data_IF_752105310893
#
_entry.id   IF_752105310893
#
_cell.length_a   1.000
_cell.length_b   1.000
_cell.length_c   1.000
_cell.angle_alpha   90.00
_cell.angle_beta   90.00
_cell.angle_gamma   90.00
#
_symmetry.space_group_name_H-M   'P 1'
#
loop_
_entity.id
_entity.type
_entity.pdbx_description
1 polymer ?
#
# COMPACT_ATOMS: atom_id res chain seq x y z
N UNK A 1 -53.50 7.42 47.44
CA UNK A 1 -52.97 8.77 46.52
C UNK A 1 -51.30 8.02 45.91
N UNK A 2 -50.75 8.23 44.94
CA UNK A 2 -49.80 7.02 44.48
C UNK A 2 -49.22 5.81 44.34
N UNK A 3 -49.83 5.90 42.68
CA UNK A 3 -48.94 4.32 41.77
C UNK A 3 -48.98 5.38 40.60
N UNK A 4 -48.30 5.71 40.30
CA UNK A 4 -47.82 6.48 38.86
C UNK A 4 -46.42 6.02 38.27
N UNK A 5 -45.74 5.90 38.98
CA UNK A 5 -43.63 6.06 39.07
C UNK A 5 -43.33 4.74 37.93
N UNK A 6 -43.67 3.71 37.81
CA UNK A 6 -43.14 2.47 37.62
C UNK A 6 -43.30 2.56 35.89
N UNK A 7 -44.23 3.05 35.34
CA UNK A 7 -44.54 2.72 33.53
C UNK A 7 -43.25 3.66 33.37
N UNK A 8 -43.24 4.89 33.44
CA UNK A 8 -42.24 5.38 32.91
C UNK A 8 -40.82 5.52 33.06
N UNK A 9 -39.80 4.42 33.96
CA UNK A 9 -39.19 4.24 34.00
C UNK A 9 -38.21 2.95 32.54
N UNK A 10 -39.42 2.00 32.66
CA UNK A 10 -38.95 1.06 31.36
C UNK A 10 -39.13 2.11 29.98
N UNK A 11 -39.65 3.26 30.01
CA UNK A 11 -40.21 4.11 28.90
C UNK A 11 -38.54 4.92 28.63
N UNK A 12 -38.08 5.26 29.28
CA UNK A 12 -36.89 6.02 29.63
C UNK A 12 -35.57 5.47 29.62
N UNK A 13 -36.16 4.16 29.74
CA UNK A 13 -34.70 3.06 29.56
C UNK A 13 -34.36 2.51 28.33
N UNK A 14 -35.71 2.38 27.77
CA UNK A 14 -36.16 2.04 26.59
C UNK A 14 -35.67 3.26 25.07
N UNK A 15 -35.46 4.27 25.50
CA UNK A 15 -34.99 5.28 24.74
C UNK A 15 -33.76 6.13 24.89
N UNK A 16 -32.54 5.57 26.30
CA UNK A 16 -31.77 5.81 26.21
C UNK A 16 -30.93 4.80 25.67
N UNK A 17 -31.34 3.64 25.93
CA UNK A 17 -30.57 2.71 24.51
C UNK A 17 -30.87 2.77 23.55
N UNK A 18 -31.69 3.48 22.96
CA UNK A 18 -32.18 3.74 21.31
C UNK A 18 -31.22 5.04 21.40
N UNK A 19 -31.01 5.64 21.93
CA UNK A 19 -29.99 6.75 22.23
C UNK A 19 -28.25 6.42 22.11
N UNK A 20 -28.16 5.58 22.48
CA UNK A 20 -26.73 5.20 22.69
C UNK A 20 -26.31 4.12 21.86
N UNK A 21 -27.26 3.48 20.58
CA UNK A 21 -26.90 2.83 19.44
C UNK A 21 -27.21 3.74 18.41
N UNK A 22 -27.74 4.68 18.48
CA UNK A 22 -27.41 5.76 17.59
C UNK A 22 -26.18 6.67 17.40
N UNK A 23 -25.52 6.79 18.72
CA UNK A 23 -24.22 7.15 19.10
C UNK A 23 -23.34 5.91 18.29
N UNK A 24 -23.56 4.75 18.44
CA UNK A 24 -22.30 3.84 17.76
C UNK A 24 -22.67 4.26 16.61
N UNK A 25 -23.48 3.82 16.05
CA UNK A 25 -23.94 3.69 14.45
C UNK A 25 -23.02 5.13 13.96
N UNK A 26 -23.42 6.51 14.31
CA UNK A 26 -22.75 7.51 14.50
C UNK A 26 -21.31 7.59 14.27
N UNK A 27 -20.75 7.20 15.16
CA UNK A 27 -19.00 6.91 15.53
C UNK A 27 -18.34 5.97 14.47
N UNK A 28 -19.36 5.07 14.22
CA UNK A 28 -18.92 3.76 13.27
C UNK A 28 -18.97 4.71 11.73
N UNK A 29 -19.63 5.33 11.13
CA UNK A 29 -20.07 5.96 10.39
C UNK A 29 -18.72 7.16 10.12
N UNK A 30 -18.34 7.53 10.86
CA UNK A 30 -17.47 8.77 10.89
C UNK A 30 -15.89 7.43 10.75
N UNK A 31 -15.92 6.84 11.15
CA UNK A 31 -14.50 5.17 11.15
C UNK A 31 -14.39 5.24 9.69
N UNK A 32 -15.60 4.50 8.98
CA UNK A 32 -15.06 4.26 7.82
C UNK A 32 -15.14 5.01 6.71
N UNK A 33 -15.44 6.62 7.34
CA UNK A 33 -15.28 7.49 6.02
C UNK A 33 -13.41 7.73 6.14
N UNK A 34 -13.05 7.77 7.46
CA UNK A 34 -11.60 8.06 7.66
C UNK A 34 -10.80 6.51 7.20
N UNK A 35 -11.52 5.42 6.87
CA UNK A 35 -10.71 4.37 6.11
C UNK A 35 -10.71 4.44 4.57
N UNK A 36 -11.76 4.93 4.01
CA UNK A 36 -11.55 5.27 2.67
C UNK A 36 -10.66 5.94 1.88
N UNK A 37 -9.67 6.94 2.47
CA UNK A 37 -8.91 7.59 2.10
C UNK A 37 -7.36 7.28 1.35
N UNK A 38 -7.50 6.50 1.49
CA UNK A 38 -5.98 5.41 1.02
C UNK A 38 -6.94 4.98 -0.97
N UNK A 39 -6.83 6.11 -1.36
CA UNK A 39 -6.40 5.74 -3.15
C UNK A 39 -5.14 5.54 -3.34
N UNK A 40 -4.37 4.07 -2.74
CA UNK A 40 -3.50 3.83 -3.22
C UNK A 40 -3.50 3.32 -4.58
N UNK A 41 -3.64 4.11 -5.66
CA UNK A 41 -3.58 4.15 -7.09
C UNK A 41 -1.37 3.42 -6.28
N UNK A 42 -1.57 2.05 -6.58
CA UNK A 42 -0.35 1.25 -6.22
C UNK A 42 -0.09 1.05 -8.15
N UNK A 43 0.66 1.75 -7.67
CA UNK A 43 1.58 1.90 -9.38
C UNK A 43 2.03 0.31 -9.41
N UNK A 44 1.56 -0.41 -9.74
CA UNK A 44 1.75 -2.35 -9.63
C UNK A 44 3.36 -2.15 -10.15
N UNK A 45 4.17 -1.68 -9.84
CA UNK A 45 5.98 -1.82 -10.03
C UNK A 45 5.83 -3.55 -10.14
N UNK A 46 6.14 -3.82 -11.77
CA UNK A 46 6.31 -5.54 -12.34
C UNK A 46 7.77 -5.92 -12.58
N UNK A 47 8.28 -6.18 -12.50
CA UNK A 47 9.92 -7.07 -12.60
C UNK A 47 9.54 -7.86 -14.09
N UNK A 48 10.72 -7.46 -14.68
CA UNK A 48 10.97 -8.28 -15.45
C UNK A 48 11.93 -9.26 -15.03
N UNK A 49 12.80 -10.53 -15.23
CA UNK A 49 14.21 -11.24 -15.18
C UNK A 49 15.13 -11.61 -16.05
N UNK A 50 16.09 -10.53 -15.72
CA UNK A 50 17.56 -10.61 -16.79
C UNK A 50 18.25 -11.39 -15.86
N UNK A 51 19.05 -12.56 -16.98
CA UNK A 51 20.39 -12.77 -16.75
C UNK A 51 21.39 -12.27 -17.10
N UNK A 52 22.59 -12.05 -16.34
CA UNK A 52 23.31 -11.49 -16.43
C UNK A 52 24.51 -12.26 -17.35
N UNK A 53 24.94 -11.54 -18.01
CA UNK A 53 26.09 -11.58 -19.45
C UNK A 53 27.54 -11.47 -19.06
N UNK A 54 28.29 -12.18 -19.28
CA UNK A 54 29.93 -11.48 -19.35
C UNK A 54 29.77 -10.45 -20.05
N UNK A 55 30.61 -9.52 -19.03
CA UNK A 55 31.09 -8.16 -19.42
C UNK A 55 29.50 -7.08 -18.84
N UNK A 56 28.66 -7.32 -18.21
CA UNK A 56 27.35 -6.89 -17.81
C UNK A 56 28.26 -6.40 -16.72
N UNK A 57 27.19 -4.59 -16.93
CA UNK A 57 27.52 -3.60 -15.50
C UNK A 57 26.03 -3.99 -15.18
N UNK A 58 25.82 -3.78 -13.93
CA UNK A 58 24.38 -3.00 -13.01
C UNK A 58 24.35 -1.58 -13.51
N UNK A 59 25.22 -0.85 -14.55
CA UNK A 59 25.31 0.56 -15.01
C UNK A 59 24.38 0.24 -16.51
N UNK A 60 25.17 -1.20 -17.09
CA UNK A 60 24.90 -0.87 -18.24
C UNK A 60 23.43 -1.66 -18.67
N UNK A 61 22.79 -2.67 -17.55
CA UNK A 61 21.59 -3.34 -16.89
C UNK A 61 20.69 -1.68 -16.97
N UNK A 62 20.97 -0.94 -15.74
CA UNK A 62 19.83 0.29 -16.00
C UNK A 62 19.83 1.37 -16.78
N UNK A 63 21.32 1.30 -17.24
CA UNK A 63 21.01 2.44 -18.46
C UNK A 63 19.94 1.57 -19.77
N UNK A 64 19.87 0.31 -19.67
CA UNK A 64 19.04 -0.34 -20.69
C UNK A 64 17.65 -0.33 -20.17
N UNK A 65 17.38 -0.75 -18.88
CA UNK A 65 16.10 -0.57 -18.64
C UNK A 65 14.93 0.54 -17.80
N UNK A 66 16.22 1.88 -17.50
CA UNK A 66 15.42 2.81 -16.57
C UNK A 66 14.14 3.40 -17.81
N UNK A 67 13.44 4.18 -17.13
CA UNK A 67 13.20 5.58 -18.22
C UNK A 67 14.01 6.86 -18.96
N UNK A 68 14.10 7.12 -19.77
CA UNK A 68 14.34 8.28 -20.45
C UNK A 68 14.99 9.57 -19.19
N UNK A 69 13.54 9.93 -18.85
CA UNK A 69 13.60 10.79 -17.33
C UNK A 69 14.51 10.33 -16.02
N UNK A 70 14.44 8.91 -15.64
CA UNK A 70 14.85 8.60 -14.25
C UNK A 70 16.46 8.68 -14.27
N UNK A 71 16.79 9.02 -13.31
CA UNK A 71 18.42 8.90 -12.97
C UNK A 71 18.58 7.60 -12.97
N UNK A 72 20.20 6.89 -13.73
CA UNK A 72 20.40 5.72 -13.80
C UNK A 72 21.02 5.12 -12.13
N UNK A 73 21.37 6.11 -11.36
CA UNK A 73 22.02 5.64 -9.80
C UNK A 73 20.87 5.54 -9.49
N UNK A 74 19.54 6.07 -9.33
CA UNK A 74 18.51 5.60 -8.93
C UNK A 74 17.73 4.58 -8.98
N UNK A 75 17.78 4.05 -10.23
CA UNK A 75 17.10 2.80 -10.83
C UNK A 75 18.02 1.88 -10.42
N UNK A 76 19.33 1.94 -10.46
CA UNK A 76 20.31 1.33 -9.28
C UNK A 76 19.91 0.97 -8.26
N UNK A 77 19.43 1.86 -7.14
CA UNK A 77 19.12 1.40 -5.83
C UNK A 77 17.86 0.83 -6.12
N UNK A 78 16.76 0.74 -6.86
CA UNK A 78 15.49 -0.09 -7.02
C UNK A 78 15.70 -1.73 -7.42
N UNK A 79 16.68 -2.02 -8.15
CA UNK A 79 17.28 -2.98 -8.47
C UNK A 79 18.23 -3.78 -7.27
N UNK A 80 19.17 -3.37 -6.95
CA UNK A 80 19.66 -3.28 -5.64
C UNK A 80 18.44 -4.03 -4.58
N UNK A 81 18.09 -3.40 -4.14
CA UNK A 81 16.48 -2.99 -3.33
C UNK A 81 16.08 -4.39 -3.92
N UNK A 82 14.79 -4.67 -5.20
CA UNK A 82 14.76 -5.28 -5.01
C UNK A 82 15.16 -6.81 -5.30
N UNK A 83 16.69 -7.01 -5.35
CA UNK A 83 17.63 -8.55 -5.47
C UNK A 83 17.98 -8.68 -3.96
N UNK A 84 17.92 -7.66 -3.16
CA UNK A 84 18.78 -8.02 -1.94
C UNK A 84 19.95 -7.56 -2.09
N UNK A 85 20.57 -6.87 -2.95
CA UNK A 85 22.39 -6.99 -3.45
C UNK A 85 22.80 -6.40 -2.00
N UNK A 86 23.93 -7.15 -1.56
CA UNK A 86 24.92 -6.91 -0.53
C UNK A 86 25.99 -5.88 -1.57
N UNK A 87 26.13 -6.09 -2.83
CA UNK A 87 27.67 -5.65 -3.14
C UNK A 87 26.56 -5.06 -4.84
N UNK A 88 27.38 -4.54 -5.78
CA UNK A 88 27.09 -3.82 -7.00
C UNK A 88 27.79 -4.71 -8.13
N UNK A 89 28.70 -5.43 -7.65
CA UNK A 89 29.65 -6.45 -8.25
C UNK A 89 28.42 -7.71 -8.49
N UNK A 90 28.18 -8.01 -9.80
CA UNK A 90 27.13 -8.86 -10.70
C UNK A 90 27.88 -9.84 -11.16
N UNK A 91 27.51 -11.35 -11.17
CA UNK A 91 28.42 -12.27 -11.51
C UNK A 91 27.44 -12.53 -13.18
N UNK A 92 27.89 -13.49 -14.06
CA UNK A 92 27.46 -13.88 -15.37
C UNK A 92 26.61 -14.68 -14.62
N UNK A 93 25.56 -14.93 -15.35
CA UNK A 93 24.53 -16.20 -14.91
C UNK A 93 23.45 -16.43 -13.90
N UNK A 94 23.71 -15.07 -13.13
CA UNK A 94 23.05 -14.50 -11.83
C UNK A 94 22.22 -13.90 -12.50
N UNK A 95 20.54 -14.30 -12.08
CA UNK A 95 19.63 -13.72 -12.26
C UNK A 95 18.95 -12.50 -11.85
N UNK A 96 18.42 -11.34 -12.31
CA UNK A 96 17.97 -9.80 -11.73
C UNK A 96 17.06 -9.36 -12.27
N UNK A 97 16.24 -9.34 -10.85
CA UNK A 97 14.83 -8.73 -10.88
C UNK A 97 14.63 -7.33 -11.45
N UNK A 98 14.46 -6.96 -12.54
CA UNK A 98 14.54 -5.43 -12.96
C UNK A 98 13.12 -4.74 -12.73
N UNK A 99 12.82 -3.72 -12.06
CA UNK A 99 11.72 -2.95 -11.92
C UNK A 99 11.15 -2.46 -13.36
N UNK A 100 9.86 -2.42 -13.47
CA UNK A 100 9.43 -2.00 -15.02
C UNK A 100 8.15 -1.70 -14.30
N UNK A 101 8.01 0.10 -14.84
CA UNK A 101 7.07 0.27 -14.73
C UNK A 101 5.89 -0.14 -15.98
N UNK A 102 5.24 -0.54 -15.50
CA UNK A 102 3.46 -0.49 -16.28
C UNK A 102 3.28 0.49 -16.84
N UNK A 103 3.89 0.90 -18.14
CA UNK A 103 2.67 2.29 -18.56
C UNK A 103 2.06 1.62 -19.52
N UNK A 104 0.73 1.44 -19.18
CA UNK A 104 -0.42 1.48 -19.95
C UNK A 104 -0.63 2.53 -21.24
N UNK A 105 0.05 2.28 -22.33
CA UNK A 105 0.15 3.11 -23.47
C UNK A 105 -1.15 3.28 -24.07
#
# INVERSE_FOLDING_TARGET
MKTRRKKNRHYINSKVNITILLLIILISTVFSIYSLGENNEANQISYSTYTILSGDTLWDISTRYKNPSDDTRDFIEKIVEANQLTSLNVIPGQKLLIPIESTFN
#
